data_IF_436678029299
#
_entry.id   IF_436678029299
#
_cell.length_a   1.000
_cell.length_b   1.000
_cell.length_c   1.000
_cell.angle_alpha   90.00
_cell.angle_beta   90.00
_cell.angle_gamma   90.00
#
_symmetry.space_group_name_H-M   'P 1'
#
loop_
_entity.id
_entity.type
_entity.pdbx_description
1 polymer ?
#
# COMPACT_ATOMS: atom_id res chain seq x y z
N UNK A 1 -1.62 -6.57 -12.94
CA UNK A 1 -2.00 -7.05 -11.84
C UNK A 1 -1.03 -6.75 -10.67
N UNK A 2 0.03 -5.92 -10.33
CA UNK A 2 0.38 -5.47 -9.08
C UNK A 2 0.03 -4.10 -8.78
N UNK A 3 -0.15 -3.12 -10.43
CA UNK A 3 -0.66 -2.20 -10.09
C UNK A 3 -2.01 -1.73 -9.89
N UNK A 4 -2.61 -2.57 -10.26
CA UNK A 4 -3.97 -2.50 -9.73
C UNK A 4 -4.52 -2.49 -8.21
N UNK A 5 -3.94 -3.62 -7.67
CA UNK A 5 -3.59 -4.08 -6.31
C UNK A 5 -3.29 -2.91 -5.88
N UNK A 6 -1.89 -2.43 -5.97
CA UNK A 6 -1.49 -0.63 -5.35
C UNK A 6 -2.40 0.13 -5.13
N UNK A 7 -3.19 0.60 -6.37
CA UNK A 7 -3.74 1.50 -6.71
C UNK A 7 -5.16 1.77 -5.76
N UNK A 8 -5.66 -0.14 -5.77
CA UNK A 8 -7.21 -0.11 -4.45
C UNK A 8 -6.37 0.13 -3.44
N UNK A 9 -5.27 -0.64 -3.17
CA UNK A 9 -5.02 -0.44 -1.42
C UNK A 9 -4.70 1.18 -1.18
N UNK A 10 -3.94 1.99 -1.95
CA UNK A 10 -3.36 2.99 -2.05
C UNK A 10 -5.00 4.01 -1.67
N UNK A 11 -6.05 3.65 -2.84
CA UNK A 11 -6.80 4.61 -2.59
C UNK A 11 -7.58 4.28 -1.48
N UNK A 12 -7.91 3.37 -1.13
CA UNK A 12 -8.58 2.70 0.27
C UNK A 12 -7.63 2.80 1.74
N UNK A 13 -6.31 3.83 1.64
CA UNK A 13 -5.48 3.80 2.88
C UNK A 13 -5.55 5.35 3.03
N UNK A 14 -5.93 6.08 1.52
CA UNK A 14 -6.38 7.76 1.47
C UNK A 14 -7.52 7.80 2.20
N UNK A 15 -8.68 6.82 1.54
CA UNK A 15 -9.96 6.87 1.78
C UNK A 15 -10.28 7.23 3.67
N UNK A 16 -9.56 5.79 4.40
CA UNK A 16 -9.40 5.98 5.77
C UNK A 16 -8.47 6.99 6.36
N UNK A 17 -7.90 7.63 5.35
CA UNK A 17 -6.99 8.97 6.08
C UNK A 17 -7.91 10.34 6.02
N UNK A 18 -8.75 9.90 5.05
CA UNK A 18 -10.09 11.34 4.74
C UNK A 18 -8.73 12.14 3.78
N UNK A 19 -7.48 11.92 3.30
CA UNK A 19 -6.63 12.42 2.58
C UNK A 19 -7.44 12.56 0.97
N UNK A 20 -7.10 14.09 0.73
CA UNK A 20 -7.22 13.92 -1.11
C UNK A 20 -6.23 13.29 -1.79
N UNK A 21 -6.30 12.85 -3.07
CA UNK A 21 -5.48 12.42 -3.85
C UNK A 21 -4.15 13.24 -4.45
N UNK A 22 -4.32 14.62 -3.78
CA UNK A 22 -2.82 15.61 -3.92
C UNK A 22 -2.04 15.48 -2.80
N UNK A 23 -2.58 15.04 -1.22
CA UNK A 23 -2.43 14.68 0.03
C UNK A 23 -1.55 13.55 0.01
N UNK A 24 -2.03 12.03 -0.53
CA UNK A 24 -1.96 10.96 -0.90
C UNK A 24 -0.70 11.04 -1.17
N UNK A 25 -0.42 11.78 -2.50
CA UNK A 25 0.70 11.58 -3.39
C UNK A 25 1.81 12.41 -2.77
N UNK A 26 1.32 13.72 -2.10
CA UNK A 26 2.62 14.22 -0.90
C UNK A 26 3.35 13.29 0.32
N UNK A 27 1.96 12.31 0.86
CA UNK A 27 2.41 11.43 1.51
C UNK A 27 3.42 10.79 1.08
N UNK A 28 3.16 9.88 0.09
CA UNK A 28 3.98 8.64 -0.67
C UNK A 28 5.03 9.17 -1.10
N UNK A 29 5.20 10.41 -1.16
CA UNK A 29 6.79 11.30 -1.33
C UNK A 29 6.74 10.97 -3.33
N UNK A 30 5.71 11.50 -3.79
CA UNK A 30 5.62 11.43 -5.53
C UNK A 30 4.77 12.52 -5.78
N UNK A 31 5.10 12.86 -6.85
CA UNK A 31 4.58 14.23 -7.92
C UNK A 31 2.45 13.66 -8.19
N UNK A 32 2.17 13.92 -8.35
CA UNK A 32 0.64 13.72 -8.77
C UNK A 32 0.53 13.23 -10.13
N UNK A 33 0.87 13.55 -11.12
CA UNK A 33 0.95 12.76 -12.35
C UNK A 33 1.05 11.40 -12.00
N UNK A 34 2.54 11.07 -11.03
CA UNK A 34 3.01 9.71 -11.25
C UNK A 34 1.89 9.06 -10.31
N UNK A 35 1.25 9.24 -9.07
CA UNK A 35 0.46 8.82 -8.15
C UNK A 35 -1.04 8.19 -9.41
N UNK A 36 -1.40 9.34 -10.12
CA UNK A 36 -2.50 9.30 -11.21
C UNK A 36 -2.28 7.99 -11.90
N UNK A 37 -0.73 8.07 -12.39
CA UNK A 37 -0.20 6.65 -13.35
C UNK A 37 -0.13 5.58 -12.83
N UNK A 38 -0.34 5.72 -11.36
CA UNK A 38 -0.40 4.60 -10.92
C UNK A 38 -1.71 3.92 -10.67
N UNK A 39 -2.42 4.65 -10.16
CA UNK A 39 -3.76 4.40 -10.22
C UNK A 39 -4.74 4.03 -11.63
N UNK A 40 -4.17 4.84 -12.64
CA UNK A 40 -4.45 3.96 -14.17
C UNK A 40 -4.21 3.42 -14.68
N UNK A 41 -2.46 2.53 -14.02
CA UNK A 41 -1.94 1.25 -14.44
C UNK A 41 -0.86 1.68 -15.71
N UNK A 42 -0.59 3.02 -15.68
CA UNK A 42 0.44 3.50 -16.95
C UNK A 42 1.65 3.76 -16.05
N UNK A 43 2.07 3.78 -14.90
CA UNK A 43 3.22 4.27 -14.23
C UNK A 43 4.01 2.65 -14.25
N UNK A 44 5.52 2.50 -14.57
CA UNK A 44 6.30 1.98 -13.91
C UNK A 44 7.01 2.03 -13.10
N UNK A 45 6.66 1.71 -11.56
CA UNK A 45 7.53 1.62 -10.24
C UNK A 45 8.59 0.74 -10.16
N UNK A 46 9.89 1.65 -10.14
CA UNK A 46 11.00 0.63 -9.34
C UNK A 46 10.39 0.25 -8.32
N UNK A 47 11.29 -0.75 -7.41
CA UNK A 47 10.93 -1.43 -6.27
C UNK A 47 10.99 -0.51 -5.22
N UNK A 48 12.08 0.32 -5.43
CA UNK A 48 12.64 1.43 -4.56
C UNK A 48 11.58 2.80 -4.51
N UNK A 49 10.62 2.53 -5.36
CA UNK A 49 9.35 3.22 -5.53
C UNK A 49 8.24 2.57 -4.44
N UNK A 50 8.26 1.31 -4.76
CA UNK A 50 7.17 0.73 -4.04
C UNK A 50 7.75 0.61 -2.74
N UNK A 51 8.83 0.09 -2.43
CA UNK A 51 9.36 0.18 -0.61
C UNK A 51 8.61 1.53 0.14
N UNK A 52 9.23 2.58 -0.99
CA UNK A 52 8.63 4.39 0.05
C UNK A 52 7.18 3.91 -0.01
N UNK A 53 6.52 3.87 -0.78
CA UNK A 53 5.07 3.65 -0.84
C UNK A 53 4.57 3.45 0.40
N UNK A 54 4.90 1.80 0.84
CA UNK A 54 4.90 0.58 1.51
C UNK A 54 5.25 1.22 2.65
N UNK A 55 6.67 1.95 2.99
CA UNK A 55 7.21 2.71 4.27
C UNK A 55 5.99 4.17 4.89
N UNK A 56 6.00 5.03 3.92
CA UNK A 56 4.98 5.99 4.23
C UNK A 56 3.55 5.54 4.33
N UNK A 57 2.93 4.23 3.91
CA UNK A 57 1.74 3.71 4.19
C UNK A 57 1.59 3.17 5.41
N UNK A 58 2.86 2.78 5.93
CA UNK A 58 3.09 2.13 7.19
C UNK A 58 2.40 0.50 7.01
N UNK A 59 2.21 -0.14 5.55
CA UNK A 59 1.59 -1.20 5.68
C UNK A 59 2.66 -1.88 4.63
N UNK A 60 2.78 -3.28 4.82
CA UNK A 60 3.46 -4.76 4.34
C UNK A 60 3.87 -4.52 3.26
N UNK A 61 4.87 -4.94 2.49
CA UNK A 61 5.48 -4.71 0.89
C UNK A 61 4.32 -5.60 0.20
N UNK A 62 4.02 -6.82 0.83
CA UNK A 62 3.35 -8.09 0.13
C UNK A 62 2.03 -7.60 0.10
N UNK A 63 1.54 -6.56 1.48
CA UNK A 63 -0.13 -5.90 1.44
C UNK A 63 -0.23 -5.32 0.25
N UNK A 64 0.87 -4.14 -0.13
CA UNK A 64 0.86 -3.21 -1.09
C UNK A 64 0.46 -4.19 -2.97
N UNK A 65 1.52 -5.29 -2.84
CA UNK A 65 2.38 -5.87 -3.84
C UNK A 65 0.38 -6.79 -4.63
N UNK A 66 0.04 -7.70 -3.50
CA UNK A 66 -1.04 -8.22 -3.24
C UNK A 66 -2.78 -7.93 -3.25
N UNK A 67 -2.90 -6.86 -2.71
CA UNK A 67 -3.87 -6.20 -2.62
C UNK A 67 -4.62 -7.25 -1.19
N UNK A 68 -4.19 -7.90 -0.77
CA UNK A 68 -5.00 -8.74 0.43
C UNK A 68 -3.81 -8.26 1.58
N UNK A 69 -4.89 -7.82 2.73
CA UNK A 69 -4.25 -8.05 4.33
C UNK A 69 -3.40 -9.07 4.87
N UNK A 70 -2.39 -8.53 5.21
CA UNK A 70 -1.51 -9.60 5.56
C UNK A 70 -2.67 -10.07 6.65
N UNK A 71 -2.33 -11.32 6.92
CA UNK A 71 -2.63 -11.82 8.39
C UNK A 71 -1.78 -11.78 9.56
N UNK A 72 -0.84 -11.37 9.34
CA UNK A 72 0.78 -11.21 10.47
C UNK A 72 -0.05 -9.86 11.28
N UNK A 73 -0.89 -9.82 12.55
CA UNK A 73 -1.50 -8.71 12.94
C UNK A 73 -2.55 -9.81 13.67
N UNK A 74 -2.97 -11.28 13.83
CA UNK A 74 -3.73 -11.66 14.87
C UNK A 74 -2.87 -11.86 16.35
N UNK A 75 -3.31 -10.79 17.20
CA UNK A 75 -2.85 -10.54 18.78
C UNK A 75 -3.81 -11.76 19.41
N UNK A 76 -3.99 -13.23 18.83
CA UNK A 76 -4.09 -14.25 19.43
C UNK A 76 -2.64 -14.96 20.19
N UNK A 77 -2.51 -15.03 21.67
CA UNK A 77 -1.42 -15.80 21.90
C UNK A 77 -0.97 -17.41 21.17
N UNK A 78 -0.15 -17.94 20.76
CA UNK A 78 0.01 -18.71 19.79
C UNK A 78 0.22 -19.70 21.31
N UNK A 79 -1.38 -20.88 20.81
CA UNK A 79 -1.49 -21.99 22.05
C UNK A 79 -0.28 -22.49 21.91
N UNK A 80 0.18 -22.81 23.58
CA UNK A 80 1.11 -23.62 23.39
C UNK A 80 1.04 -25.12 22.77
N UNK A 81 2.08 -25.22 22.09
CA UNK A 81 2.13 -26.68 21.26
C UNK A 81 1.79 -27.39 22.10
N UNK A 82 0.64 -28.58 22.20
CA UNK A 82 0.08 -29.78 22.85
C UNK A 82 1.13 -30.94 22.30
N UNK A 83 2.49 -30.79 23.69
CA UNK A 83 2.73 -32.01 23.81
C UNK A 83 2.27 -32.84 25.16
#
# INVERSE_FOLDING_TARGET
MILRNMAAVMEREREKRGLTKKEMAVLCEMTNPYYFGILKGTANPSLQVITRISTNLKIPLQELMMGVKSRDGDDRPLAPPSF
#
